data_IF_843420992729
#
_entry.id   IF_843420992729
#
_cell.length_a   1.000
_cell.length_b   1.000
_cell.length_c   1.000
_cell.angle_alpha   90.00
_cell.angle_beta   90.00
_cell.angle_gamma   90.00
#
_symmetry.space_group_name_H-M   'P 1'
#
loop_
_entity.id
_entity.type
_entity.pdbx_description
1 polymer ?
#
# COMPACT_ATOMS: atom_id res chain seq x y z
N UNK A 1 11.86 44.23 -6.65
CA UNK A 1 10.77 43.64 -7.71
C UNK A 1 10.79 42.00 -8.12
N UNK A 2 12.03 41.74 -7.69
CA UNK A 2 12.18 39.99 -7.90
C UNK A 2 12.31 39.21 -6.59
N UNK A 3 11.74 39.79 -5.80
CA UNK A 3 10.98 39.06 -4.51
C UNK A 3 9.43 38.91 -4.71
N UNK A 4 9.09 39.71 -5.35
CA UNK A 4 7.51 38.81 -5.75
C UNK A 4 7.46 38.03 -6.19
N UNK A 5 8.01 38.02 -7.46
CA UNK A 5 8.35 36.93 -8.49
C UNK A 5 9.05 35.60 -8.38
N UNK A 6 9.79 35.63 -6.84
CA UNK A 6 9.84 34.37 -6.45
C UNK A 6 8.84 33.77 -5.56
N UNK A 7 8.48 34.62 -4.67
CA UNK A 7 7.18 34.34 -3.78
C UNK A 7 6.46 33.42 -4.78
N UNK A 8 5.88 34.18 -5.49
CA UNK A 8 4.80 33.49 -6.52
C UNK A 8 5.07 32.48 -7.65
N UNK A 9 6.21 32.14 -7.64
CA UNK A 9 6.59 30.81 -8.40
C UNK A 9 6.68 29.71 -7.09
N UNK A 10 7.23 30.12 -6.04
CA UNK A 10 7.18 29.71 -5.38
C UNK A 10 5.71 28.38 -4.67
N UNK A 11 4.40 29.53 -4.63
CA UNK A 11 3.62 29.34 -4.44
C UNK A 11 3.04 28.53 -5.50
N UNK A 12 3.10 28.82 -6.80
CA UNK A 12 2.47 28.15 -8.11
C UNK A 12 3.47 26.36 -7.74
N UNK A 13 4.56 26.09 -7.53
CA UNK A 13 4.73 25.13 -7.26
C UNK A 13 4.80 24.31 -6.50
N UNK A 14 4.26 24.54 -5.17
CA UNK A 14 3.75 24.45 -4.20
C UNK A 14 2.44 23.77 -3.77
N UNK A 15 1.32 24.81 -4.86
CA UNK A 15 0.23 24.39 -5.05
C UNK A 15 0.14 23.55 -6.15
N UNK A 16 0.86 23.10 -7.37
CA UNK A 16 1.03 22.24 -8.22
C UNK A 16 1.70 20.65 -7.30
N UNK A 17 2.60 20.70 -6.58
CA UNK A 17 2.47 19.40 -6.16
C UNK A 17 1.35 18.94 -5.14
N UNK A 18 0.71 20.24 -4.01
CA UNK A 18 -0.07 19.58 -3.59
C UNK A 18 -0.82 18.62 -4.73
N UNK A 19 -1.78 19.76 -5.58
CA UNK A 19 -2.90 18.71 -6.60
C UNK A 19 -2.45 17.72 -7.10
N UNK A 20 -1.07 17.59 -7.51
CA UNK A 20 0.00 16.23 -7.70
C UNK A 20 -0.56 15.18 -6.83
N UNK A 21 0.10 15.09 -5.68
CA UNK A 21 -0.30 14.52 -4.39
C UNK A 21 -1.98 14.20 -3.97
N UNK A 22 -3.00 15.01 -4.46
CA UNK A 22 -3.97 14.83 -4.63
C UNK A 22 -4.60 13.84 -5.27
N UNK A 23 -4.62 14.20 -6.84
CA UNK A 23 -4.91 13.77 -7.94
C UNK A 23 -4.44 12.30 -7.28
N UNK A 24 -3.31 11.78 -7.49
CA UNK A 24 -2.26 10.33 -7.19
C UNK A 24 -2.95 9.83 -5.86
N UNK A 25 -3.13 10.33 -4.70
CA UNK A 25 -3.92 9.82 -3.59
C UNK A 25 -5.20 9.48 -4.32
N UNK A 26 -5.87 10.11 -4.64
CA UNK A 26 -7.10 9.68 -5.17
C UNK A 26 -7.63 8.29 -6.22
N UNK A 27 -6.44 8.51 -6.88
CA UNK A 27 -6.20 7.21 -8.20
C UNK A 27 -5.67 6.19 -7.17
N UNK A 28 -4.62 6.49 -6.05
CA UNK A 28 -3.81 5.03 -5.15
C UNK A 28 -5.25 4.62 -4.45
N UNK A 29 -6.45 5.46 -3.78
CA UNK A 29 -7.52 5.19 -2.81
C UNK A 29 -8.38 4.25 -4.05
N UNK A 30 -8.77 5.23 -5.44
CA UNK A 30 -9.86 4.03 -6.42
C UNK A 30 -9.31 2.72 -6.91
N UNK A 31 -7.80 2.60 -6.54
CA UNK A 31 -6.93 1.37 -7.11
C UNK A 31 -7.23 0.32 -6.22
N UNK A 32 -6.91 0.93 -4.51
CA UNK A 32 -7.08 0.37 -3.35
C UNK A 32 -8.52 -0.17 -3.11
N UNK A 33 -9.59 0.57 -3.18
CA UNK A 33 -11.21 0.10 -3.21
C UNK A 33 -11.67 -1.16 -4.26
N UNK A 34 -10.99 -0.80 -5.62
CA UNK A 34 -11.37 -2.24 -6.55
C UNK A 34 -10.58 -3.27 -6.13
N UNK A 35 -8.98 -3.09 -5.71
CA UNK A 35 -8.02 -4.30 -5.02
C UNK A 35 -9.05 -5.00 -3.82
N UNK A 36 -9.43 -4.16 -3.20
CA UNK A 36 -10.65 -5.15 -2.43
C UNK A 36 -11.63 -5.42 -2.52
N UNK A 37 -12.30 -5.17 -3.75
CA UNK A 37 -13.26 -5.59 -4.09
C UNK A 37 -13.02 -6.94 -4.68
N UNK A 38 -12.25 -7.07 -5.77
CA UNK A 38 -11.57 -7.73 -6.40
C UNK A 38 -11.04 -9.02 -5.41
N UNK A 39 -10.50 -8.75 -4.53
CA UNK A 39 -10.06 -9.63 -3.65
C UNK A 39 -10.57 -10.35 -3.44
N UNK A 40 -11.96 -9.95 -2.57
CA UNK A 40 -13.06 -10.95 -2.17
C UNK A 40 -13.77 -11.57 -2.80
N UNK A 41 -13.71 -10.95 -4.15
CA UNK A 41 -14.41 -12.09 -5.44
C UNK A 41 -13.06 -13.18 -5.64
N UNK A 42 -12.13 -12.88 -5.94
CA UNK A 42 -10.89 -14.12 -6.05
C UNK A 42 -11.51 -15.02 -4.79
N UNK A 43 -11.12 -14.46 -3.63
CA UNK A 43 -11.40 -15.26 -2.68
C UNK A 43 -12.54 -16.49 -2.27
N UNK A 44 -13.55 -15.52 -2.71
CA UNK A 44 -14.75 -16.87 -2.61
C UNK A 44 -15.14 -17.82 -3.69
N UNK A 45 -14.52 -16.99 -5.27
CA UNK A 45 -14.16 -18.12 -6.29
C UNK A 45 -13.76 -19.65 -6.07
N UNK A 46 -12.22 -19.09 -5.37
CA UNK A 46 -11.45 -20.08 -5.42
C UNK A 46 -12.28 -21.08 -4.40
N UNK A 47 -13.25 -20.89 -3.29
CA UNK A 47 -13.25 -20.98 -1.95
C UNK A 47 -15.17 -21.99 -2.47
N UNK A 48 -15.11 -21.86 -3.36
CA UNK A 48 -16.52 -21.89 -4.37
C UNK A 48 -17.93 -21.37 -3.74
N UNK A 49 -17.39 -20.11 -3.02
CA UNK A 49 -18.60 -19.70 -2.36
C UNK A 49 -19.13 -18.47 -3.45
N UNK A 50 -20.52 -17.77 -3.43
CA UNK A 50 -21.20 -17.03 -4.07
C UNK A 50 -20.86 -15.63 -3.25
N UNK A 51 -20.31 -14.77 -4.26
CA UNK A 51 -19.91 -13.64 -3.55
C UNK A 51 -21.42 -12.50 -3.24
N UNK A 52 -21.38 -11.92 -2.32
CA UNK A 52 -21.98 -11.36 -1.87
C UNK A 52 -21.99 -9.54 -1.84
N UNK A 53 -22.51 -8.82 -2.43
CA UNK A 53 -22.56 -7.08 -2.04
C UNK A 53 -22.26 -6.79 -0.62
N UNK A 54 -22.25 -7.37 0.31
CA UNK A 54 -22.29 -6.86 1.62
C UNK A 54 -20.06 -7.46 1.70
N UNK A 55 -20.02 -8.70 1.33
CA UNK A 55 -18.54 -9.09 1.54
C UNK A 55 -17.94 -8.12 0.36
N UNK A 56 -17.92 -7.78 -0.88
CA UNK A 56 -17.78 -7.09 -1.85
C UNK A 56 -16.97 -5.36 -0.91
N UNK A 57 -18.22 -5.26 -0.56
CA UNK A 57 -18.29 -4.00 0.20
C UNK A 57 -17.08 -3.93 1.69
N UNK A 58 -17.40 -4.63 2.42
CA UNK A 58 -16.73 -4.77 3.23
C UNK A 58 -14.82 -4.93 2.49
N UNK A 59 -14.44 -5.35 1.43
CA UNK A 59 -13.29 -5.55 1.50
C UNK A 59 -12.74 -4.28 0.94
N UNK A 60 -14.24 -3.57 -0.28
CA UNK A 60 -13.43 -2.20 -0.75
C UNK A 60 -13.27 -1.20 0.33
N UNK A 61 -14.08 -0.50 1.31
CA UNK A 61 -13.70 0.14 2.75
C UNK A 61 -12.34 -0.25 3.40
N UNK A 62 -12.06 -1.61 3.50
CA UNK A 62 -10.72 -1.84 4.11
C UNK A 62 -9.97 -1.44 3.42
N UNK A 63 -9.77 -1.73 1.92
CA UNK A 63 -8.47 -1.43 1.30
C UNK A 63 -8.62 -0.01 1.01
N UNK A 64 -10.23 0.86 1.05
CA UNK A 64 -10.12 2.03 1.10
C UNK A 64 -9.35 3.42 2.52
N UNK A 65 -9.69 2.30 3.15
CA UNK A 65 -8.84 2.87 4.64
C UNK A 65 -7.51 2.77 4.86
N UNK A 66 -7.14 1.43 4.33
CA UNK A 66 -5.66 1.34 4.21
C UNK A 66 -4.90 2.58 2.95
N UNK A 67 -5.08 2.60 2.25
CA UNK A 67 -4.72 3.87 1.02
C UNK A 67 -5.17 5.01 1.50
N UNK A 68 -6.38 5.77 2.53
CA UNK A 68 -6.75 6.80 3.04
C UNK A 68 -5.39 7.36 4.35
N UNK A 69 -5.66 6.30 5.41
CA UNK A 69 -4.53 6.14 6.17
C UNK A 69 -3.36 6.68 5.57
N UNK A 70 -2.89 6.16 4.28
CA UNK A 70 -1.15 6.41 3.83
C UNK A 70 -1.56 7.48 3.30
N UNK A 71 -2.81 7.65 2.48
CA UNK A 71 -2.71 9.28 1.68
C UNK A 71 -2.73 10.36 3.11
N UNK A 72 -3.38 10.61 3.83
CA UNK A 72 -3.63 11.16 5.14
C UNK A 72 -2.06 11.13 5.82
N UNK A 73 -1.47 10.52 5.82
CA UNK A 73 -0.12 10.48 6.22
C UNK A 73 1.18 11.41 5.83
N UNK A 74 0.73 10.63 3.98
CA UNK A 74 1.64 11.91 3.23
C UNK A 74 1.71 13.04 3.12
N UNK A 75 0.35 13.50 3.05
CA UNK A 75 -0.40 14.72 3.56
C UNK A 75 0.25 15.57 4.67
N UNK A 76 0.08 15.08 5.62
CA UNK A 76 0.80 15.39 7.25
C UNK A 76 2.34 15.33 7.09
N UNK A 77 2.85 14.64 6.41
CA UNK A 77 4.22 14.96 5.67
C UNK A 77 4.48 16.39 4.99
N UNK A 78 3.44 16.64 4.06
CA UNK A 78 3.81 17.72 3.31
C UNK A 78 3.23 19.16 4.64
N UNK A 79 3.16 19.04 5.37
CA UNK A 79 3.27 19.46 6.59
C UNK A 79 3.60 20.00 7.37
N UNK A 80 4.77 21.41 7.20
CA UNK A 80 6.24 21.25 7.75
C UNK A 80 6.12 21.33 9.05
N UNK A 81 5.01 21.90 10.14
CA UNK A 81 4.95 22.15 11.15
C UNK A 81 4.49 20.74 11.92
N UNK A 82 4.16 19.87 11.97
CA UNK A 82 4.38 19.07 12.85
C UNK A 82 5.50 18.51 14.45
N UNK A 83 5.25 18.27 15.17
CA UNK A 83 5.92 18.29 16.62
C UNK A 83 7.00 17.02 15.98
N UNK A 84 8.14 16.25 16.11
CA UNK A 84 8.90 15.54 15.77
C UNK A 84 8.49 13.80 16.44
N UNK A 85 7.77 14.36 17.77
CA UNK A 85 7.14 13.19 18.76
C UNK A 85 5.82 12.94 18.05
N UNK A 86 4.83 13.75 17.46
CA UNK A 86 3.51 13.39 16.81
C UNK A 86 3.64 12.73 14.92
N UNK A 87 5.07 13.39 14.56
CA UNK A 87 5.11 12.68 13.76
C UNK A 87 5.82 11.24 13.60
N UNK A 88 6.75 10.60 14.30
CA UNK A 88 6.97 9.70 14.83
C UNK A 88 6.21 8.64 14.90
N UNK A 89 5.00 9.02 16.21
CA UNK A 89 3.08 8.07 16.80
C UNK A 89 3.02 8.32 15.50
N UNK A 90 2.87 8.97 14.20
CA UNK A 90 1.73 8.78 12.85
C UNK A 90 3.05 7.87 12.41
N UNK A 91 4.35 8.06 11.84
CA UNK A 91 4.92 6.99 11.23
C UNK A 91 4.69 5.12 11.90
N UNK A 92 5.02 5.14 13.07
CA UNK A 92 4.31 4.22 13.62
C UNK A 92 2.83 3.67 13.36
N UNK A 93 1.91 4.35 13.67
CA UNK A 93 0.49 4.29 13.54
C UNK A 93 0.25 3.41 12.47
N UNK A 94 0.81 3.95 11.10
CA UNK A 94 0.54 3.72 10.05
C UNK A 94 1.56 2.85 9.53
N UNK A 95 2.36 2.07 10.49
CA UNK A 95 3.57 1.29 9.93
C UNK A 95 2.61 0.12 9.31
N UNK A 96 3.13 -1.03 8.48
CA UNK A 96 2.66 -2.17 7.86
C UNK A 96 2.18 -3.18 9.06
N UNK A 97 3.06 -3.19 10.21
CA UNK A 97 2.03 -3.73 11.53
C UNK A 97 0.63 -2.94 12.11
N UNK A 98 0.53 -1.52 11.77
CA UNK A 98 -0.40 -0.99 12.66
C UNK A 98 -1.46 -0.63 11.28
N UNK A 99 -0.96 -0.66 10.57
CA UNK A 99 -1.91 -0.93 9.66
C UNK A 99 -2.89 -1.95 9.35
N UNK A 100 -2.05 -3.48 9.43
CA UNK A 100 -2.65 -4.77 9.44
C UNK A 100 -3.73 -4.88 10.74
N UNK A 101 -3.21 -4.24 12.21
CA UNK A 101 -4.08 -4.10 13.16
C UNK A 101 -5.47 -3.63 13.34
N UNK A 102 -5.31 -2.00 12.48
CA UNK A 102 -6.48 -1.63 12.25
C UNK A 102 -7.36 -2.52 11.24
N UNK A 103 -7.04 -2.66 10.00
CA UNK A 103 -7.61 -3.37 8.93
C UNK A 103 -8.42 -4.36 9.45
N UNK A 104 -8.00 -5.22 10.19
CA UNK A 104 -8.13 -6.51 10.33
C UNK A 104 -9.24 -5.89 11.88
N UNK A 105 -8.59 -5.50 12.52
CA UNK A 105 -9.86 -5.15 13.43
C UNK A 105 -11.42 -4.77 12.66
N UNK A 106 -10.96 -3.53 11.49
CA UNK A 106 -12.21 -3.44 11.06
C UNK A 106 -12.98 -4.30 10.16
N UNK A 107 -12.70 -4.75 9.40
CA UNK A 107 -13.18 -5.97 9.16
C UNK A 107 -13.22 -7.48 9.85
N UNK A 108 -12.82 -7.38 11.19
CA UNK A 108 -14.03 -8.63 12.08
C UNK A 108 -14.57 -7.97 12.95
N UNK A 109 -14.90 -6.56 13.48
CA UNK A 109 -15.95 -6.12 13.57
C UNK A 109 -17.21 -5.94 13.19
N UNK A 110 -17.19 -5.86 11.51
CA UNK A 110 -18.21 -5.85 10.55
C UNK A 110 -18.30 -7.00 10.22
N UNK A 111 -17.64 -8.08 10.57
CA UNK A 111 -18.47 -9.66 9.85
C UNK A 111 -18.56 -10.28 11.46
N UNK A 112 -18.08 -10.16 12.48
CA UNK A 112 -17.99 -11.16 13.40
C UNK A 112 -18.80 -10.19 14.70
N UNK A 113 -18.93 -9.04 14.31
CA UNK A 113 -19.47 -7.90 15.86
C UNK A 113 -18.09 -7.51 16.50
N UNK A 114 -16.83 -8.74 16.95
CA UNK A 114 -15.83 -8.99 18.48
C UNK A 114 -14.77 -8.89 17.58
N UNK A 115 -13.37 -8.17 17.76
CA UNK A 115 -12.28 -8.13 17.29
C UNK A 115 -11.29 -9.80 18.05
N UNK A 116 -11.58 -10.85 17.74
CA UNK A 116 -10.88 -12.21 18.35
C UNK A 116 -9.28 -11.99 18.04
N UNK A 117 -8.65 -12.17 19.22
CA UNK A 117 -6.91 -11.99 19.49
C UNK A 117 -6.51 -12.31 18.26
N UNK A 118 -6.78 -13.85 18.48
CA UNK A 118 -6.52 -15.17 17.51
C UNK A 118 -6.26 -14.49 15.86
N UNK A 119 -6.92 -13.11 15.54
CA UNK A 119 -7.18 -12.80 14.05
C UNK A 119 -5.99 -11.94 14.32
N UNK A 120 -5.67 -11.00 15.57
CA UNK A 120 -4.45 -9.79 15.60
C UNK A 120 -3.45 -10.75 15.69
N UNK A 121 -3.20 -11.42 16.58
CA UNK A 121 -2.07 -12.24 16.40
C UNK A 121 -1.33 -12.47 14.55
N UNK A 122 -2.67 -13.25 13.72
CA UNK A 122 -2.49 -13.64 12.80
C UNK A 122 -2.11 -12.63 11.89
N UNK A 123 -2.91 -10.98 11.74
CA UNK A 123 -2.33 -9.80 11.05
C UNK A 123 -1.14 -9.30 11.27
N UNK A 124 -0.62 -9.42 12.87
CA UNK A 124 0.65 -8.99 13.26
C UNK A 124 1.76 -10.02 12.49
N UNK A 125 1.59 -11.21 12.47
CA UNK A 125 2.20 -12.52 11.90
C UNK A 125 2.41 -11.81 10.28
N UNK A 126 1.70 -12.16 10.05
CA UNK A 126 1.25 -11.82 8.43
C UNK A 126 1.95 -10.81 8.04
N UNK A 127 2.02 -9.22 8.45
CA UNK A 127 2.73 -8.48 8.38
C UNK A 127 4.43 -8.45 8.15
N UNK A 128 4.73 -9.44 8.73
CA UNK A 128 6.17 -9.42 8.62
C UNK A 128 6.36 -9.61 6.95
N UNK A 129 5.87 -10.78 6.29
CA UNK A 129 6.10 -10.20 4.60
C UNK A 129 5.78 -9.66 3.69
N UNK A 130 4.25 -8.78 4.53
CA UNK A 130 4.18 -7.84 3.95
C UNK A 130 5.34 -6.37 4.23
N UNK A 131 6.05 -6.49 5.25
CA UNK A 131 7.20 -5.61 4.94
C UNK A 131 8.60 -5.87 4.00
N UNK A 132 8.96 -6.98 3.68
CA UNK A 132 9.46 -7.01 2.28
C UNK A 132 9.57 -6.43 1.18
N UNK A 133 8.14 -5.88 1.06
CA UNK A 133 7.84 -5.16 -0.02
C UNK A 133 8.11 -3.96 -0.22
N UNK A 134 7.84 -3.54 0.89
CA UNK A 134 8.88 -2.28 1.43
C UNK A 134 10.46 -1.94 0.87
N UNK A 135 11.14 -3.39 1.61
CA UNK A 135 12.79 -3.23 0.82
C UNK A 135 12.83 -4.00 -0.37
N UNK A 136 11.62 -4.49 -0.69
CA UNK A 136 12.48 -4.91 -2.49
C UNK A 136 12.15 -4.15 -3.26
N UNK A 137 11.30 -2.77 -2.93
CA UNK A 137 10.87 -1.66 -3.75
C UNK A 137 12.00 -0.18 -3.26
N UNK A 138 13.28 -0.67 -2.38
CA UNK A 138 13.90 0.20 -2.14
C UNK A 138 15.35 -0.15 -3.00
N UNK A 139 15.47 -1.16 -2.57
CA UNK A 139 16.57 -1.77 -3.46
C UNK A 139 16.19 -1.45 -5.10
N UNK A 140 14.99 -1.59 -5.70
CA UNK A 140 15.09 -1.52 -7.02
C UNK A 140 15.09 0.04 -7.53
N UNK A 141 14.79 0.85 -6.53
CA UNK A 141 14.82 2.20 -6.73
C UNK A 141 16.32 3.11 -6.87
N UNK A 142 17.64 2.06 -6.06
CA UNK A 142 18.56 2.29 -5.76
C UNK A 142 19.30 2.14 -6.70
N UNK A 143 18.88 0.61 -7.80
CA UNK A 143 19.26 0.18 -9.31
C UNK A 143 18.81 0.99 -10.02
N UNK A 144 17.74 2.28 -10.00
CA UNK A 144 17.34 3.09 -11.02
C UNK A 144 18.60 4.39 -10.94
N UNK A 145 19.08 4.27 -9.69
CA UNK A 145 20.15 5.53 -9.50
C UNK A 145 21.37 5.24 -9.29
N UNK A 146 22.10 4.89 -10.87
CA UNK A 146 23.25 4.68 -10.65
C UNK A 146 24.61 5.76 -10.78
N UNK A 147 24.94 6.45 -9.92
CA UNK A 147 25.95 7.34 -9.72
C UNK A 147 26.80 7.30 -10.58
N UNK A 148 27.05 8.23 -11.12
CA UNK A 148 28.43 8.12 -12.40
C UNK A 148 29.68 8.59 -11.94
N UNK A 149 30.71 7.59 -11.16
CA UNK A 149 31.50 7.75 -10.80
C UNK A 149 32.47 8.63 -10.96
N UNK A 150 32.38 8.81 -12.30
CA UNK A 150 33.38 10.12 -13.35
C UNK A 150 32.73 11.30 -12.88
N UNK A 151 31.74 11.55 -13.03
CA UNK A 151 30.85 13.01 -13.41
C UNK A 151 30.73 13.33 -11.69
N UNK A 152 29.90 12.71 -11.19
CA UNK A 152 29.42 12.63 -9.33
C UNK A 152 28.16 13.19 -10.12
N UNK A 153 27.41 13.30 -11.11
CA UNK A 153 26.29 13.25 -12.03
C UNK A 153 25.05 12.22 -11.62
N UNK A 154 24.17 12.62 -10.97
CA UNK A 154 22.86 11.09 -10.83
C UNK A 154 22.30 11.00 -12.29
N UNK A 155 22.48 10.15 -13.16
CA UNK A 155 21.68 9.71 -14.25
C UNK A 155 20.43 8.68 -13.91
N UNK A 156 19.25 9.16 -13.33
CA UNK A 156 17.96 8.34 -13.51
C UNK A 156 18.05 7.45 -14.37
N UNK A 157 18.43 5.93 -14.49
CA UNK A 157 18.02 5.48 -15.93
C UNK A 157 17.07 4.31 -15.80
N UNK A 158 16.06 4.64 -16.79
CA UNK A 158 14.79 3.58 -16.79
C UNK A 158 14.88 2.39 -16.70
N UNK A 159 15.15 1.43 -16.24
CA UNK A 159 15.79 0.15 -16.31
C UNK A 159 13.99 -1.07 -15.97
N UNK A 160 13.01 -0.39 -17.32
CA UNK A 160 11.85 -1.76 -17.02
C UNK A 160 11.63 -2.64 -16.73
N UNK A 161 12.83 -3.76 -16.52
CA UNK A 161 12.70 -4.87 -15.84
C UNK A 161 13.04 -4.86 -14.58
N UNK A 162 12.93 -3.81 -13.73
CA UNK A 162 13.15 -3.52 -12.22
C UNK A 162 12.12 -3.00 -12.06
N UNK A 163 10.94 -2.41 -12.63
CA UNK A 163 10.15 -2.20 -12.06
C UNK A 163 9.33 -3.43 -12.09
N UNK A 164 9.01 -4.12 -13.60
CA UNK A 164 8.35 -5.74 -13.53
C UNK A 164 8.83 -6.82 -12.20
N UNK A 165 9.82 -6.91 -12.10
CA UNK A 165 10.37 -7.32 -10.84
C UNK A 165 9.99 -6.65 -9.36
N UNK A 166 10.28 -6.15 -9.67
CA UNK A 166 9.31 -5.33 -7.76
C UNK A 166 7.91 -5.57 -7.56
N UNK A 167 7.28 -5.29 -8.81
CA UNK A 167 5.37 -5.84 -9.02
C UNK A 167 5.15 -6.95 -8.97
N UNK A 168 6.55 -7.87 -9.27
CA UNK A 168 6.22 -9.24 -9.37
C UNK A 168 6.43 -9.84 -7.88
N UNK A 169 7.33 -9.12 -7.37
CA UNK A 169 7.30 -9.55 -5.77
C UNK A 169 6.50 -8.79 -4.95
N UNK A 170 5.75 -7.66 -4.95
CA UNK A 170 4.84 -7.36 -4.34
C UNK A 170 3.59 -8.42 -4.90
N UNK A 171 3.46 -8.64 -5.39
CA UNK A 171 2.20 -9.64 -6.18
C UNK A 171 2.33 -10.74 -5.29
N UNK A 172 3.72 -11.82 -4.92
CA UNK A 172 4.18 -12.65 -4.03
C UNK A 172 4.13 -12.72 -2.74
N UNK A 173 4.55 -11.51 -2.54
CA UNK A 173 4.66 -10.92 -0.66
C UNK A 173 2.79 -10.78 -0.05
N UNK A 174 2.54 -10.10 -1.32
CA UNK A 174 0.46 -9.86 -0.81
C UNK A 174 0.11 -11.17 -0.66
N UNK A 175 -0.03 -12.92 -1.80
CA UNK A 175 0.10 -13.77 -1.71
C UNK A 175 0.55 -14.42 -0.29
N UNK A 176 1.49 -14.54 -0.04
CA UNK A 176 2.31 -14.80 1.29
C UNK A 176 1.41 -14.37 2.48
N UNK A 177 1.10 -12.93 2.35
CA UNK A 177 0.79 -12.76 3.69
C UNK A 177 -0.79 -13.06 3.82
N UNK A 178 -1.16 -13.42 2.46
CA UNK A 178 -2.32 -13.94 3.17
C UNK A 178 -2.69 -15.23 3.58
N UNK A 179 -1.35 -15.92 2.78
CA UNK A 179 -1.55 -17.69 3.14
C UNK A 179 -0.82 -17.53 4.75
N UNK A 180 0.20 -16.69 5.07
CA UNK A 180 0.44 -16.83 6.68
C UNK A 180 -0.78 -16.42 7.67
N UNK A 181 -1.79 -15.07 6.91
CA UNK A 181 -2.56 -14.71 8.36
C UNK A 181 -4.00 -15.89 8.26
N UNK A 182 -4.06 -16.58 6.90
CA UNK A 182 -5.12 -17.92 7.05
C UNK A 182 -4.37 -18.90 7.96
N UNK A 183 -3.19 -19.33 7.90
CA UNK A 183 -2.16 -20.62 8.32
C UNK A 183 -2.18 -20.05 9.82
N UNK A 184 -1.99 -18.93 10.24
CA UNK A 184 -1.75 -18.51 11.62
C UNK A 184 -3.21 -18.76 12.60
N UNK A 185 -4.27 -17.76 11.47
CA UNK A 185 -5.86 -17.98 12.19
C UNK A 185 -5.58 -19.59 12.65
N UNK A 186 -5.75 -20.67 11.47
CA UNK A 186 -6.16 -21.84 11.57
C UNK A 186 -5.04 -22.72 12.75
N UNK A 187 -3.79 -22.27 12.66
CA UNK A 187 -3.30 -22.79 14.52
C UNK A 187 -3.56 -22.19 15.17
N UNK A 188 -4.24 -21.05 15.22
CA UNK A 188 -5.14 -20.81 16.60
C UNK A 188 -6.81 -20.89 16.54
N UNK A 189 -6.94 -22.15 15.93
CA UNK A 189 -8.08 -23.07 16.12
C UNK A 189 -9.37 -22.12 15.22
N UNK A 190 -8.46 -20.99 14.37
CA UNK A 190 -9.70 -20.57 13.67
C UNK A 190 -9.98 -20.57 12.41
N UNK A 191 -10.60 -21.08 12.02
CA UNK A 191 -11.08 -21.62 10.46
C UNK A 191 -11.78 -20.76 9.85
N UNK A 192 -11.16 -19.77 9.02
CA UNK A 192 -11.52 -18.65 8.41
C UNK A 192 -11.85 -19.02 6.73
N UNK A 193 -10.87 -19.77 5.88
CA UNK A 193 -11.24 -19.70 4.77
C UNK A 193 -9.92 -20.96 4.05
N UNK A 194 -9.97 -21.58 3.29
CA UNK A 194 -8.74 -22.49 2.63
C UNK A 194 -7.69 -21.31 2.36
N UNK A 195 -6.73 -22.16 2.53
CA UNK A 195 -5.12 -21.60 2.57
C UNK A 195 -4.82 -20.79 0.90
N UNK A 196 -5.36 -21.90 -0.01
CA UNK A 196 -5.26 -21.67 -1.38
C UNK A 196 -6.40 -20.02 -1.55
N UNK A 197 -7.44 -19.82 -1.28
CA UNK A 197 -8.51 -18.88 -1.55
C UNK A 197 -7.70 -17.42 -0.73
N UNK A 198 -7.41 -17.57 1.17
CA UNK A 198 -6.19 -16.72 1.29
C UNK A 198 -5.01 -15.89 -0.02
N UNK A 199 -4.47 -17.22 -0.27
CA UNK A 199 -3.05 -16.73 -0.80
C UNK A 199 -3.48 -15.91 -1.87
N UNK A 200 -4.73 -16.25 -3.26
CA UNK A 200 -5.22 -15.79 -4.11
C UNK A 200 -5.63 -14.53 -4.06
N UNK A 201 -6.32 -14.35 -2.76
CA UNK A 201 -7.06 -12.94 -2.49
C UNK A 201 -5.81 -12.01 -2.47
N UNK A 202 -4.78 -12.69 -1.63
CA UNK A 202 -3.48 -11.37 -1.39
C UNK A 202 -2.98 -10.96 -2.83
N UNK A 203 -2.70 -12.54 -3.48
CA UNK A 203 -2.29 -11.60 -4.90
C UNK A 203 -3.00 -10.62 -6.20
N UNK A 204 -3.84 -11.18 -6.36
CA UNK A 204 -5.64 -9.84 -6.41
C UNK A 204 -5.03 -8.63 -6.49
N UNK A 205 -5.32 -8.80 -4.75
CA UNK A 205 -5.10 -6.91 -4.19
C UNK A 205 -3.48 -6.50 -4.49
N UNK A 206 -2.58 -7.42 -4.57
CA UNK A 206 -1.55 -7.18 -4.99
C UNK A 206 -0.97 -6.04 -6.54
N UNK A 207 -1.70 -7.01 -7.02
CA UNK A 207 -1.70 -7.02 -8.79
C UNK A 207 -2.02 -5.21 -8.72
N UNK A 208 -3.66 -5.34 -8.23
CA UNK A 208 -4.20 -4.17 -8.67
C UNK A 208 -3.71 -2.92 -8.07
N UNK A 209 -2.78 -2.94 -6.54
CA UNK A 209 -2.78 -2.14 -5.66
C UNK A 209 -1.47 -1.37 -6.17
N UNK A 210 -0.77 -2.72 -7.08
CA UNK A 210 0.47 -2.41 -7.56
C UNK A 210 1.04 -1.64 -8.56
N UNK A 211 -0.66 -0.94 -9.61
CA UNK A 211 -0.99 -0.33 -10.29
C UNK A 211 -0.59 1.46 -10.38
N UNK A 212 -1.69 1.71 -9.12
CA UNK A 212 -0.92 3.35 -8.69
C UNK A 212 0.44 3.38 -8.49
N UNK A 213 1.15 2.45 -7.99
CA UNK A 213 2.70 2.49 -7.64
C UNK A 213 3.46 2.43 -8.95
N UNK A 214 3.21 1.54 -9.98
CA UNK A 214 4.26 1.56 -11.10
C UNK A 214 4.02 3.37 -11.77
N UNK A 215 2.18 3.73 -11.89
CA UNK A 215 2.41 4.90 -12.61
C UNK A 215 3.06 6.24 -11.96
N UNK A 216 2.82 6.12 -10.51
CA UNK A 216 3.80 7.35 -9.85
C UNK A 216 5.16 6.86 -10.24
N UNK A 217 5.58 5.72 -9.66
CA UNK A 217 6.96 5.38 -10.55
C UNK A 217 7.31 6.27 -11.91
N UNK A 218 6.38 5.81 -13.38
CA UNK A 218 6.81 6.10 -14.38
C UNK A 218 6.90 7.86 -14.41
N UNK A 219 5.68 8.83 -13.67
CA UNK A 219 5.33 9.69 -13.28
C UNK A 219 6.30 10.59 -12.93
N UNK A 220 7.43 10.08 -12.06
CA UNK A 220 8.36 10.54 -11.44
C UNK A 220 9.76 10.64 -12.35
N UNK A 221 9.44 9.54 -13.41
CA UNK A 221 10.88 9.18 -14.34
C UNK A 221 10.39 10.07 -15.30
N UNK A 222 9.58 10.94 -15.41
CA UNK A 222 9.22 11.34 -16.80
C UNK A 222 9.32 12.95 -16.28
N UNK A 223 8.86 13.29 -15.27
CA UNK A 223 8.66 14.90 -14.61
C UNK A 223 10.55 15.25 -13.98
N UNK A 224 11.67 14.18 -13.70
CA UNK A 224 12.76 14.34 -13.69
C UNK A 224 13.83 14.25 -14.59
N UNK A 225 13.56 13.97 -15.92
CA UNK A 225 14.43 13.92 -17.10
C UNK A 225 14.10 14.99 -17.76
#
# INVERSE_FOLDING_TARGET
>A
MTDIHHLHMDAFYRLRHIALFLVLSAIDIAFGAAAGAAAVAMGAHVEGVSVTGHALGIGTVAATTKSGLLAFVGFLGLAHNMNIAARMLLIIATSVFGISIIITTQVCNAVLGQTPSELLIAAVVAAIPLQWEEMGMYIGSKAYREKDSSTGEQKTRFVPGSVLTSWLALVGFDALGGYTFARVAQNQGMHICGLGSAAASGAVYGMLSGIPRMLSYLAWGVVHQ
#
